data_IF_781960117630
#
_entry.id   IF_781960117630
#
_cell.length_a   1.000
_cell.length_b   1.000
_cell.length_c   1.000
_cell.angle_alpha   90.00
_cell.angle_beta   90.00
_cell.angle_gamma   90.00
#
_symmetry.space_group_name_H-M   'P 1'
#
loop_
_entity.id
_entity.type
_entity.pdbx_description
1 polymer ?
#
# COMPACT_ATOMS: atom_id res chain seq x y z
N UNK A 1 16.95 13.93 -16.88
CA UNK A 1 15.93 13.37 -16.71
C UNK A 1 16.01 12.72 -14.80
N UNK A 2 15.44 12.93 -13.90
CA UNK A 2 15.56 12.01 -12.69
C UNK A 2 15.12 10.83 -12.77
N UNK A 3 15.50 9.67 -11.92
CA UNK A 3 15.16 8.10 -13.01
C UNK A 3 15.29 7.54 -10.94
N UNK A 4 14.58 8.09 -10.15
CA UNK A 4 14.49 7.78 -8.49
C UNK A 4 13.60 6.45 -8.70
N UNK A 5 14.23 5.33 -8.23
CA UNK A 5 13.52 3.82 -7.82
C UNK A 5 12.78 3.91 -6.60
N UNK A 6 11.76 3.86 -6.00
CA UNK A 6 11.27 3.70 -4.42
C UNK A 6 10.28 2.50 -4.67
N UNK A 7 10.98 1.11 -3.42
CA UNK A 7 10.48 0.29 -3.80
C UNK A 7 10.37 0.08 -2.33
N UNK A 8 8.89 -1.02 -1.81
CA UNK A 8 8.78 -1.30 -0.46
C UNK A 8 8.63 0.07 0.36
N UNK A 9 8.19 1.28 0.41
CA UNK A 9 8.63 2.37 0.84
C UNK A 9 7.24 3.22 1.48
N UNK A 10 6.81 2.99 2.43
CA UNK A 10 5.90 4.35 3.13
C UNK A 10 6.56 5.82 3.00
N UNK A 11 5.69 6.60 2.41
CA UNK A 11 5.79 8.36 2.07
C UNK A 11 4.65 8.60 2.60
N UNK A 12 4.83 8.85 3.99
CA UNK A 12 3.36 9.58 4.50
C UNK A 12 3.91 10.19 5.38
N UNK A 13 2.82 11.60 5.75
CA UNK A 13 2.92 12.59 6.64
C UNK A 13 4.14 13.35 6.41
N UNK A 14 4.13 13.74 5.02
CA UNK A 14 4.43 14.76 4.77
C UNK A 14 4.14 16.40 4.68
N UNK A 15 4.78 17.61 5.11
CA UNK A 15 4.27 18.68 5.10
C UNK A 15 3.49 19.20 3.55
N UNK A 16 4.29 18.47 2.59
CA UNK A 16 3.85 19.13 1.65
C UNK A 16 3.49 18.00 0.68
N UNK A 17 4.16 18.17 -0.81
CA UNK A 17 3.90 16.35 -1.22
C UNK A 17 4.57 14.96 -0.89
N UNK A 18 4.49 14.16 -1.35
CA UNK A 18 5.11 12.33 -0.85
C UNK A 18 6.36 12.81 -2.14
N UNK A 19 6.15 12.34 -3.41
CA UNK A 19 7.55 12.26 -4.72
C UNK A 19 7.21 13.51 -5.50
N UNK A 20 8.29 14.69 -5.48
CA UNK A 20 8.23 15.28 -6.30
C UNK A 20 8.99 15.59 -7.47
N UNK A 21 9.05 16.04 -8.90
CA UNK A 21 9.08 16.13 -10.23
C UNK A 21 9.55 14.61 -10.66
N UNK A 22 10.51 14.96 -11.81
CA UNK A 22 11.21 13.50 -12.33
C UNK A 22 10.17 12.67 -13.04
N UNK A 23 10.87 11.30 -12.76
CA UNK A 23 10.42 10.23 -13.95
C UNK A 23 10.82 8.91 -12.75
N UNK A 24 10.37 9.21 -11.69
CA UNK A 24 10.24 7.96 -10.77
C UNK A 24 9.76 6.45 -11.17
N UNK A 25 10.04 5.87 -10.61
CA UNK A 25 9.51 4.17 -10.38
C UNK A 25 8.90 4.05 -9.32
N UNK A 26 7.83 3.65 -9.12
CA UNK A 26 7.58 3.50 -7.72
C UNK A 26 6.69 2.05 -7.79
N UNK A 27 7.17 1.02 -6.81
CA UNK A 27 6.80 -0.12 -6.53
C UNK A 27 6.66 -0.57 -5.61
N UNK A 28 5.34 -0.96 -5.33
CA UNK A 28 5.20 -1.83 -4.06
C UNK A 28 5.24 -0.49 -2.82
N UNK A 29 4.69 0.82 -3.31
CA UNK A 29 4.95 1.80 -2.35
C UNK A 29 3.91 2.11 -1.78
N UNK A 30 3.79 2.79 -0.70
CA UNK A 30 2.17 3.43 0.44
C UNK A 30 2.85 4.92 0.45
N UNK A 31 1.84 5.60 -0.64
CA UNK A 31 1.97 7.26 -0.44
C UNK A 31 0.52 7.51 -0.26
N UNK A 32 1.27 7.73 1.44
CA UNK A 32 -0.35 8.80 2.09
C UNK A 32 -0.10 9.64 3.30
N UNK A 33 -1.05 10.42 3.06
CA UNK A 33 -1.49 11.28 4.39
C UNK A 33 -0.42 12.18 4.19
N UNK A 34 0.01 13.04 2.79
CA UNK A 34 0.61 13.76 2.79
C UNK A 34 0.04 15.18 2.84
N UNK A 35 0.52 15.98 3.03
CA UNK A 35 -0.63 17.84 2.87
C UNK A 35 -0.42 17.65 1.56
N UNK A 36 -0.03 17.60 0.75
CA UNK A 36 0.00 18.18 -0.41
C UNK A 36 -0.16 16.71 -1.43
N UNK A 37 0.64 16.76 -3.22
CA UNK A 37 0.51 15.53 -3.83
C UNK A 37 1.09 14.64 -3.03
N UNK A 38 0.20 13.38 -3.25
CA UNK A 38 0.98 12.00 -3.20
C UNK A 38 2.11 11.75 -4.50
N UNK A 39 1.81 12.53 -5.68
CA UNK A 39 2.84 12.29 -6.33
C UNK A 39 2.68 13.75 -7.48
N UNK A 40 3.55 14.41 -7.35
CA UNK A 40 3.80 15.45 -8.43
C UNK A 40 5.05 15.57 -9.62
N UNK A 41 4.51 14.78 -10.35
CA UNK A 41 5.75 14.36 -11.21
C UNK A 41 5.92 14.72 -12.94
N UNK A 42 7.17 14.10 -13.74
CA UNK A 42 6.74 14.39 -14.97
C UNK A 42 5.79 13.53 -15.95
N UNK A 43 6.36 12.07 -15.88
CA UNK A 43 5.91 10.79 -16.43
C UNK A 43 6.29 9.64 -15.19
N UNK A 44 6.09 9.68 -14.40
CA UNK A 44 5.93 8.02 -13.62
C UNK A 44 5.64 7.11 -14.30
N UNK A 45 6.36 5.80 -13.64
CA UNK A 45 5.56 4.26 -13.69
C UNK A 45 5.44 4.03 -11.92
N UNK A 46 4.07 3.34 -11.92
CA UNK A 46 3.28 3.10 -10.99
C UNK A 46 3.28 1.31 -10.92
N UNK A 47 3.45 0.68 -10.17
CA UNK A 47 2.93 -0.51 -9.94
C UNK A 47 2.56 -1.27 -8.47
N UNK A 48 1.55 -1.92 -8.36
CA UNK A 48 1.65 -2.57 -6.97
C UNK A 48 1.18 -1.51 -5.73
N UNK A 49 1.06 -0.43 -6.24
CA UNK A 49 1.07 0.80 -5.28
C UNK A 49 0.04 1.33 -4.77
N UNK A 50 -0.17 1.56 -3.12
CA UNK A 50 -1.36 2.42 -2.89
C UNK A 50 -1.11 4.26 -2.29
N UNK A 51 -1.71 4.92 -3.42
CA UNK A 51 -1.66 6.29 -3.04
C UNK A 51 -3.01 6.82 -2.87
N UNK A 52 -3.48 6.84 -1.30
CA UNK A 52 -4.36 7.36 -1.14
C UNK A 52 -4.23 8.56 0.18
N UNK A 53 -5.76 8.97 0.62
CA UNK A 53 -5.87 10.03 1.29
C UNK A 53 -4.68 10.92 1.50
N UNK A 54 -4.14 11.68 0.69
CA UNK A 54 -3.27 12.82 0.56
C UNK A 54 -4.04 14.12 0.27
N UNK A 55 -3.63 14.72 0.50
CA UNK A 55 -4.67 16.44 0.95
C UNK A 55 -6.10 16.31 0.44
N UNK A 56 -6.71 17.06 0.11
CA UNK A 56 -8.43 16.72 -0.86
C UNK A 56 -8.06 15.94 -1.40
N UNK A 57 -7.80 14.66 -1.44
CA UNK A 57 -7.70 13.65 -2.52
C UNK A 57 -6.80 14.11 -3.85
N UNK A 58 -5.49 15.06 -3.43
CA UNK A 58 -4.46 15.24 -4.35
C UNK A 58 -3.95 14.21 -4.58
N UNK A 59 -3.77 13.08 -5.62
CA UNK A 59 -3.45 11.86 -5.11
C UNK A 59 -2.05 12.13 -6.40
N UNK A 60 -2.33 12.05 -7.51
CA UNK A 60 -1.45 11.89 -8.74
C UNK A 60 -1.44 13.09 -9.73
N UNK A 61 -0.42 14.13 -9.78
CA UNK A 61 -0.50 15.27 -10.51
C UNK A 61 0.95 14.61 -11.77
N UNK A 62 0.27 14.65 -13.24
CA UNK A 62 1.30 14.34 -13.69
C UNK A 62 1.64 15.28 -15.02
N UNK A 63 2.32 15.28 -15.42
CA UNK A 63 2.74 16.97 -16.58
C UNK A 63 2.63 15.75 -18.20
N UNK A 64 2.88 14.74 -18.35
CA UNK A 64 3.33 13.47 -19.36
C UNK A 64 2.55 12.65 -19.20
N UNK A 65 2.74 11.61 -19.91
CA UNK A 65 2.30 10.39 -19.69
C UNK A 65 3.12 9.77 -18.70
N UNK A 66 1.35 9.03 -17.80
CA UNK A 66 2.15 7.90 -16.81
C UNK A 66 1.84 6.75 -17.13
N UNK A 67 2.73 5.73 -16.89
CA UNK A 67 2.41 3.92 -16.86
C UNK A 67 2.04 3.93 -15.32
N UNK A 68 0.86 3.44 -15.30
CA UNK A 68 0.01 3.00 -13.93
C UNK A 68 -0.69 1.53 -13.96
N UNK A 69 0.13 0.62 -13.24
CA UNK A 69 -0.68 -1.09 -12.84
C UNK A 69 -0.66 -1.37 -11.80
N UNK A 70 -2.06 -2.19 -11.70
CA UNK A 70 -2.47 -2.75 -10.36
C UNK A 70 -1.81 -1.61 -9.07
N UNK A 71 -2.24 -0.39 -9.08
CA UNK A 71 -2.13 0.24 -8.06
C UNK A 71 -3.81 0.75 -7.52
N UNK A 72 -3.69 0.66 -6.23
CA UNK A 72 -5.19 1.43 -5.60
C UNK A 72 -4.54 3.05 -5.16
N UNK A 73 -5.19 3.73 -6.32
CA UNK A 73 -4.96 5.30 -6.29
C UNK A 73 -6.49 6.02 -5.93
N UNK A 74 -7.16 6.54 -4.95
CA UNK A 74 -7.86 7.36 -4.93
C UNK A 74 -8.12 8.63 -5.60
N UNK A 75 -9.89 8.80 -6.31
CA UNK A 75 -9.86 9.47 -7.45
C UNK A 75 -9.98 8.62 -8.75
N UNK A 76 -9.64 7.42 -9.00
CA UNK A 76 -8.93 6.51 -9.65
C UNK A 76 -8.46 7.07 -10.79
N UNK A 77 -7.72 5.99 -11.37
CA UNK A 77 -6.74 6.22 -12.96
C UNK A 77 -6.55 4.86 -13.52
N UNK A 78 -6.47 5.24 -14.84
CA UNK A 78 -6.84 4.34 -15.80
C UNK A 78 -5.48 3.49 -15.51
N UNK A 79 -5.43 1.87 -15.61
CA UNK A 79 -4.47 1.52 -16.01
C UNK A 79 -5.56 -0.08 -15.70
N UNK A 80 -4.47 -0.90 -16.08
CA UNK A 80 -4.85 -2.69 -15.42
C UNK A 80 -4.34 -3.18 -14.38
N UNK A 81 -5.45 -3.40 -14.04
CA UNK A 81 -5.45 -3.87 -12.55
C UNK A 81 -5.82 -2.76 -11.15
N UNK A 82 -5.52 -1.70 -11.59
CA UNK A 82 -5.84 -0.59 -10.78
C UNK A 82 -7.12 -0.51 -10.55
N UNK A 83 -7.35 0.30 -9.02
CA UNK A 83 -8.46 0.01 -8.22
C UNK A 83 -8.95 1.24 -7.55
N UNK A 84 -9.69 1.90 -7.01
CA UNK A 84 -9.97 2.88 -6.30
C UNK A 84 -11.36 2.45 -5.09
N UNK A 85 -10.83 2.39 -3.98
CA UNK A 85 -10.93 1.71 -2.72
C UNK A 85 -10.37 1.84 -1.92
N UNK A 86 -11.26 2.12 -0.14
CA UNK A 86 -10.33 2.64 0.59
C UNK A 86 -9.08 1.36 0.81
N UNK A 87 -8.13 1.51 1.40
CA UNK A 87 -7.08 0.55 1.52
C UNK A 87 -7.29 -0.29 2.94
N UNK A 88 -8.15 0.44 3.78
CA UNK A 88 -8.51 -0.16 5.11
C UNK A 88 -7.14 -0.71 5.68
N UNK A 89 -6.37 0.43 6.13
CA UNK A 89 -4.90 0.45 7.03
C UNK A 89 -5.05 0.12 8.37
N UNK A 90 -4.85 -0.63 9.25
CA UNK A 90 -4.81 -1.06 9.90
C UNK A 90 -4.81 0.35 11.45
N UNK A 91 -3.60 1.27 11.18
CA UNK A 91 -3.70 2.58 11.69
C UNK A 91 -3.35 3.96 10.12
N UNK A 92 -3.76 4.23 9.83
CA UNK A 92 -3.56 5.90 9.44
C UNK A 92 -2.78 6.64 10.75
N UNK A 93 -1.89 7.73 10.16
CA UNK A 93 -1.00 8.14 10.51
C UNK A 93 -1.68 9.72 10.67
N UNK A 94 -1.49 10.65 11.60
CA UNK A 94 -2.02 11.63 11.62
C UNK A 94 -1.55 12.64 11.71
N UNK A 95 -1.96 14.20 11.70
CA UNK A 95 -1.38 15.32 12.33
C UNK A 95 -2.10 15.83 13.57
N UNK A 96 -2.02 16.16 14.56
CA UNK A 96 -2.09 16.67 15.44
C UNK A 96 -2.14 18.38 15.59
N UNK A 97 -2.57 18.63 16.56
CA UNK A 97 -2.67 20.41 16.58
C UNK A 97 -2.32 21.10 17.00
N UNK A 98 -0.97 20.43 17.30
CA UNK A 98 0.37 21.26 17.49
C UNK A 98 1.20 21.27 16.19
N UNK A 99 0.80 20.35 15.52
CA UNK A 99 1.44 20.06 13.83
C UNK A 99 2.39 19.40 13.98
N UNK A 100 1.94 18.41 15.07
CA UNK A 100 3.10 17.38 14.78
C UNK A 100 2.84 16.28 14.34
N UNK A 101 3.61 15.23 13.44
CA UNK A 101 3.11 14.20 13.07
C UNK A 101 2.93 12.79 13.97
N UNK A 102 2.61 12.49 14.20
CA UNK A 102 2.08 11.09 14.62
C UNK A 102 1.92 10.13 13.18
N UNK A 103 2.95 8.92 13.77
CA UNK A 103 3.14 7.53 13.23
C UNK A 103 1.95 6.84 13.12
N UNK A 104 1.05 6.27 11.36
CA UNK A 104 0.28 5.19 11.58
C UNK A 104 1.43 3.44 11.59
N UNK A 105 0.18 2.52 11.17
CA UNK A 105 0.96 1.09 10.91
C UNK A 105 -0.07 0.88 9.41
N UNK A 106 0.84 1.22 8.36
CA UNK A 106 0.33 1.31 6.92
C UNK A 106 0.20 -0.18 6.61
N UNK A 107 0.44 -1.42 7.02
CA UNK A 107 -0.30 -2.49 7.12
C UNK A 107 -1.83 -2.54 6.93
N UNK A 108 -2.01 -3.71 5.94
CA UNK A 108 -3.59 -3.99 5.65
C UNK A 108 -4.03 -4.43 6.69
N UNK A 109 -5.97 -4.28 7.16
CA UNK A 109 -6.74 -5.13 8.01
C UNK A 109 -6.71 -6.15 6.95
N UNK A 110 -6.91 -7.09 7.70
CA UNK A 110 -7.59 -8.84 7.85
C UNK A 110 -7.91 -9.34 8.43
N UNK A 111 -9.23 -9.82 8.50
CA UNK A 111 -9.20 -11.30 9.16
C UNK A 111 -9.22 -12.38 9.15
N UNK A 112 -7.60 -12.73 8.15
CA UNK A 112 -7.25 -13.55 8.42
C UNK A 112 -5.58 -13.30 9.42
N UNK A 113 -4.97 -12.33 9.48
CA UNK A 113 -4.09 -11.69 9.54
C UNK A 113 -3.08 -10.55 9.52
N UNK A 114 -3.22 -9.14 10.06
CA UNK A 114 -2.46 -8.26 9.85
C UNK A 114 -1.20 -8.39 10.97
N UNK A 115 0.02 -7.57 10.51
CA UNK A 115 0.92 -7.40 11.03
C UNK A 115 0.57 -6.09 12.23
N UNK A 116 1.06 -6.20 13.53
CA UNK A 116 0.59 -4.87 14.30
C UNK A 116 2.39 -4.73 14.66
N UNK A 117 2.48 -3.37 14.23
CA UNK A 117 4.21 -2.72 14.34
C UNK A 117 4.07 -2.41 16.20
N UNK A 118 3.22 -2.43 16.58
CA UNK A 118 3.15 -1.89 18.52
C UNK A 118 3.42 -2.81 18.72
N UNK A 119 2.95 -4.02 18.33
CA UNK A 119 3.31 -5.26 19.05
C UNK A 119 4.15 -6.19 19.03
N UNK A 120 4.90 -6.11 17.43
CA UNK A 120 6.01 -6.96 16.97
C UNK A 120 5.08 -8.28 16.44
N UNK A 121 3.73 -8.15 16.59
CA UNK A 121 2.88 -9.62 16.30
C UNK A 121 1.85 -9.60 15.48
N UNK A 122 1.60 -10.93 14.88
CA UNK A 122 0.35 -11.17 14.49
C UNK A 122 -0.67 -10.56 14.95
N UNK A 123 -2.10 -10.41 14.56
CA UNK A 123 -3.23 -9.75 14.91
C UNK A 123 -4.03 -10.07 13.95
N UNK A 124 -5.94 -9.90 14.33
CA UNK A 124 -6.54 -10.07 13.60
C UNK A 124 -7.16 -8.86 13.48
N UNK A 125 -8.02 -8.47 12.40
CA UNK A 125 -9.02 -7.66 12.15
C UNK A 125 -10.65 -7.72 11.96
N UNK A 126 -11.68 -6.91 12.29
CA UNK A 126 -12.90 -6.89 11.51
C UNK A 126 -13.20 -6.75 10.18
N UNK A 127 -12.30 -6.48 9.83
CA UNK A 127 -12.46 -5.70 8.01
C UNK A 127 -10.82 -6.81 7.34
N UNK A 128 -11.37 -6.97 6.10
CA UNK A 128 -10.32 -7.44 5.20
C UNK A 128 -10.06 -6.95 3.98
N UNK A 129 -8.90 -6.14 3.87
CA UNK A 129 -8.36 -4.70 2.87
C UNK A 129 -8.74 -5.50 1.48
N UNK A 130 -9.00 -5.05 0.97
CA UNK A 130 -9.33 -4.96 -1.35
C UNK A 130 -8.07 -4.91 -1.86
N UNK A 131 -6.81 -4.78 -1.00
CA UNK A 131 -5.63 -4.92 -1.21
C UNK A 131 -5.01 -5.10 -1.07
N UNK A 132 -5.37 -6.70 -0.39
CA UNK A 132 -4.43 -8.04 -0.25
C UNK A 132 -5.16 -8.90 -1.66
N UNK A 133 -3.87 -9.47 -1.74
CA UNK A 133 -3.91 -10.04 -2.49
C UNK A 133 -4.36 -9.55 -4.33
N UNK A 134 -4.25 -8.14 -4.36
CA UNK A 134 -4.61 -7.13 -5.48
C UNK A 134 -3.59 -6.86 -6.57
N UNK A 135 -2.50 -6.99 -6.45
CA UNK A 135 -1.35 -6.95 -7.13
C UNK A 135 -0.99 -7.84 -8.33
N UNK A 136 -0.30 -7.43 -9.27
CA UNK A 136 0.57 -7.82 -10.29
C UNK A 136 0.33 -9.38 -10.29
N UNK A 137 -0.40 -9.62 -10.74
CA UNK A 137 -0.50 -11.56 -10.79
C UNK A 137 1.20 -12.22 -11.35
N UNK A 138 2.05 -11.60 -12.01
CA UNK A 138 3.03 -12.18 -12.33
C UNK A 138 4.04 -11.61 -11.59
N UNK A 139 4.01 -11.21 -10.51
CA UNK A 139 5.21 -10.82 -9.57
C UNK A 139 5.11 -12.18 -8.48
N UNK A 140 6.30 -12.45 -7.98
CA UNK A 140 6.75 -13.66 -7.00
C UNK A 140 6.13 -12.86 -5.77
N UNK A 141 5.50 -14.18 -5.27
CA UNK A 141 5.01 -13.77 -3.62
C UNK A 141 6.12 -13.21 -3.07
N UNK A 142 7.25 -13.28 -3.70
CA UNK A 142 8.12 -12.75 -2.10
C UNK A 142 8.84 -13.77 -1.20
N UNK A 143 8.53 -12.51 0.32
CA UNK A 143 8.82 -12.92 1.30
C UNK A 143 7.28 -12.89 2.10
N UNK A 144 6.48 -13.01 1.34
CA UNK A 144 4.92 -12.81 1.71
C UNK A 144 4.50 -14.52 2.77
N UNK A 145 4.25 -14.74 4.11
CA UNK A 145 4.26 -15.62 4.72
C UNK A 145 3.06 -17.23 4.23
N UNK A 146 3.98 -18.08 3.93
CA UNK A 146 2.78 -19.42 2.95
C UNK A 146 1.62 -19.75 3.85
N UNK A 147 2.03 -19.37 5.26
CA UNK A 147 0.34 -20.42 5.84
C UNK A 147 0.46 -21.69 5.79
N UNK A 148 1.47 -22.80 6.12
CA UNK A 148 1.27 -24.12 5.57
C UNK A 148 0.25 -24.70 6.58
N UNK A 149 -0.73 -25.90 6.52
CA UNK A 149 -0.81 -26.46 7.66
C UNK A 149 0.08 -27.28 9.04
N UNK A 150 -0.38 -26.48 9.96
CA UNK A 150 0.81 -26.67 10.78
C UNK A 150 1.26 -25.43 11.76
N UNK A 151 1.16 -24.32 10.80
CA UNK A 151 1.77 -22.86 11.07
C UNK A 151 0.81 -22.49 11.79
N UNK A 152 1.12 -21.33 13.28
CA UNK A 152 0.05 -21.02 13.69
C UNK A 152 -0.72 -19.89 12.99
N UNK A 153 -0.01 -19.43 11.92
CA UNK A 153 -0.89 -18.48 11.25
C UNK A 153 -2.10 -19.28 10.39
N UNK A 154 -1.90 -20.47 10.16
CA UNK A 154 -2.66 -21.43 8.94
C UNK A 154 -4.10 -21.52 9.90
N UNK A 155 -4.32 -21.49 10.88
CA UNK A 155 -5.65 -21.06 12.13
C UNK A 155 -6.81 -20.24 11.43
N UNK A 156 -6.18 -18.91 10.49
CA UNK A 156 -6.89 -18.12 10.31
C UNK A 156 -6.65 -17.26 8.55
N UNK A 157 -5.50 -18.10 7.95
CA UNK A 157 -5.78 -17.61 6.77
C UNK A 157 -4.95 -19.02 6.28
N UNK A 158 -5.16 -18.55 4.68
CA UNK A 158 -4.81 -19.47 3.63
C UNK A 158 -3.33 -19.31 3.07
N UNK A 159 -2.71 -18.20 3.40
CA UNK A 159 -1.84 -17.53 2.72
C UNK A 159 -2.41 -16.85 2.03
N UNK A 160 -1.57 -16.20 0.67
CA UNK A 160 -1.92 -15.00 -0.21
C UNK A 160 -1.29 -15.92 -1.79
N UNK A 161 -2.47 -15.39 -2.59
CA UNK A 161 -2.37 -16.15 -4.03
C UNK A 161 -1.37 -15.30 -4.93
N UNK A 162 -1.29 -13.46 -4.71
CA UNK A 162 -0.93 -12.87 -5.46
C UNK A 162 -0.11 -11.58 -3.79
N UNK A 163 0.97 -11.08 -4.25
CA UNK A 163 1.56 -10.00 -3.81
C UNK A 163 -0.13 -8.57 -3.18
N UNK A 164 0.13 -8.41 -2.25
CA UNK A 164 -0.56 -7.24 -1.70
C UNK A 164 -0.07 -6.26 -2.26
N UNK A 165 -1.10 -5.08 -2.40
CA UNK A 165 -0.77 -3.93 -2.80
C UNK A 165 -0.35 -3.29 -1.71
N UNK A 166 1.06 -1.98 -2.00
CA UNK A 166 1.68 -1.32 -1.22
C UNK A 166 2.55 -1.51 -0.81
N UNK A 167 3.02 -1.21 0.46
CA UNK A 167 4.83 -0.90 0.93
C UNK A 167 5.17 -2.09 1.82
N UNK A 168 4.24 -3.11 2.06
CA UNK A 168 3.99 -4.68 2.57
C UNK A 168 4.27 -5.62 1.96
N UNK A 169 3.77 -5.36 0.66
CA UNK A 169 3.60 -6.66 -0.12
C UNK A 169 4.92 -7.07 -0.73
N UNK A 170 4.91 -8.33 -0.84
CA UNK A 170 6.17 -9.01 -1.24
C UNK A 170 6.82 -9.34 0.36
N UNK A 171 6.59 -8.64 1.09
CA UNK A 171 7.68 -8.89 2.57
C UNK A 171 7.15 -9.94 3.21
N UNK A 172 7.64 -10.22 4.54
CA UNK A 172 7.38 -10.84 5.77
C UNK A 172 6.08 -10.32 6.74
N UNK A 173 5.97 -9.32 6.19
CA UNK A 173 5.01 -8.66 7.17
C UNK A 173 3.76 -8.18 6.35
N UNK A 174 3.59 -8.90 5.23
CA UNK A 174 2.41 -8.38 4.35
C UNK A 174 1.48 -9.67 4.53
N UNK A 175 0.11 -8.83 5.24
CA UNK A 175 -0.93 -9.18 5.79
C UNK A 175 -1.72 -10.13 4.90
N UNK A 176 -2.55 -10.72 5.40
CA UNK A 176 -2.73 -12.36 4.53
C UNK A 176 -4.16 -12.44 4.90
N UNK A 177 -5.01 -13.30 3.73
CA UNK A 177 -6.24 -13.19 2.95
C UNK A 177 -6.60 -14.63 4.10
N UNK A 178 -7.90 -14.20 4.56
CA UNK A 178 -8.77 -15.29 5.74
C UNK A 178 -9.12 -16.78 4.79
N UNK A 179 -9.28 -17.50 5.68
CA UNK A 179 -9.91 -18.28 4.87
C UNK A 179 -10.90 -18.11 3.77
N UNK A 180 -11.19 -18.10 2.99
CA UNK A 180 -12.92 -18.60 1.71
C UNK A 180 -12.28 -16.98 1.38
N UNK A 181 -11.58 -16.03 1.56
CA UNK A 181 -11.70 -15.14 0.33
C UNK A 181 -12.13 -15.21 -0.83
N UNK A 182 -13.17 -14.27 -1.29
CA UNK A 182 -13.70 -14.40 -2.64
C UNK A 182 -12.59 -14.38 -3.76
#
# INVERSE_FOLDING_TARGET
RNYGTFANCVIAGNRAGGVSSGYPVIENCTIADNLGYGLSCVAPTLTNSIVYFNADGANLEVRQEATVSYCNIQGGWPGEGNIDVDPVFVARGQWLDDGLWSPGDYHLKSQGWSWDVSQGLWSWDDATSPCIDAADPSWPLGDEPLCEAGDPLAERAAGNARINMGAYGGTEQASLAPHGAP
#
